data_IF_504122283086
#
_entry.id   IF_504122283086
#
_cell.length_a   1.000
_cell.length_b   1.000
_cell.length_c   1.000
_cell.angle_alpha   90.00
_cell.angle_beta   90.00
_cell.angle_gamma   90.00
#
_symmetry.space_group_name_H-M   'P 1'
#
loop_
_entity.id
_entity.type
_entity.pdbx_description
1 polymer ?
#
# COMPACT_ATOMS: atom_id res chain seq x y z
N UNK A 1 14.99 -9.82 -13.66
CA UNK A 1 14.18 -10.29 -12.54
C UNK A 1 13.85 -9.47 -11.55
N UNK A 2 12.83 -8.11 -11.81
CA UNK A 2 12.30 -6.93 -11.01
C UNK A 2 11.81 -7.39 -9.81
N UNK A 3 12.14 -7.48 -8.83
CA UNK A 3 11.99 -7.85 -7.74
C UNK A 3 10.84 -6.63 -6.93
N UNK A 4 9.72 -7.00 -7.56
CA UNK A 4 8.41 -5.74 -7.17
C UNK A 4 8.33 -5.26 -6.17
N UNK A 5 8.75 -5.67 -5.03
CA UNK A 5 9.02 -4.88 -3.78
C UNK A 5 10.00 -4.10 -3.35
N UNK A 6 10.67 -3.90 -4.41
CA UNK A 6 11.77 -2.75 -4.40
C UNK A 6 11.16 -1.21 -4.69
N UNK A 7 11.56 -0.06 -4.06
CA UNK A 7 11.10 1.47 -4.45
C UNK A 7 11.01 1.45 -5.87
N UNK A 8 11.73 0.99 -6.41
CA UNK A 8 12.10 2.09 -7.95
C UNK A 8 11.25 0.69 -8.90
N UNK A 9 10.60 0.20 -8.45
CA UNK A 9 9.33 -0.53 -9.36
C UNK A 9 8.37 0.41 -8.98
N UNK A 10 8.17 0.74 -7.62
CA UNK A 10 7.15 1.85 -8.02
C UNK A 10 7.16 2.68 -8.08
N UNK A 11 8.31 3.62 -8.04
CA UNK A 11 8.39 4.68 -8.58
C UNK A 11 9.15 5.06 -10.16
N UNK A 12 8.84 3.99 -11.23
CA UNK A 12 8.69 3.70 -12.59
C UNK A 12 7.03 3.74 -12.77
N UNK A 13 6.08 2.71 -12.16
CA UNK A 13 4.87 2.58 -12.08
C UNK A 13 4.10 4.08 -12.00
N UNK A 14 4.46 4.69 -10.76
CA UNK A 14 4.11 6.07 -10.80
C UNK A 14 4.46 7.01 -11.70
N UNK A 15 5.90 6.39 -12.39
CA UNK A 15 6.18 7.88 -13.50
C UNK A 15 5.24 7.77 -14.73
N UNK A 16 4.95 6.43 -14.67
CA UNK A 16 4.21 6.29 -16.30
C UNK A 16 2.93 6.46 -16.11
N UNK A 17 2.17 6.69 -14.45
CA UNK A 17 0.75 6.82 -14.82
C UNK A 17 0.64 8.65 -14.14
N UNK A 18 1.99 9.51 -14.17
CA UNK A 18 1.90 10.84 -14.35
C UNK A 18 2.37 11.61 -16.02
N UNK A 19 2.91 10.61 -16.66
CA UNK A 19 3.21 10.30 -17.79
C UNK A 19 1.55 10.26 -19.10
N UNK A 20 0.88 9.36 -18.44
CA UNK A 20 -0.46 9.47 -18.65
C UNK A 20 -1.60 10.51 -17.84
N UNK A 21 -1.09 11.44 -17.43
CA UNK A 21 -1.39 12.20 -16.78
C UNK A 21 -2.54 12.58 -15.29
N UNK A 22 -2.12 11.48 -14.82
CA UNK A 22 -2.33 11.69 -13.28
C UNK A 22 -1.62 12.75 -12.82
N UNK A 23 -2.96 13.26 -11.96
CA UNK A 23 -2.59 14.44 -11.01
C UNK A 23 -3.27 14.89 -9.82
N UNK A 24 -3.13 15.66 -8.65
CA UNK A 24 -3.68 16.01 -7.79
C UNK A 24 -3.99 14.60 -7.08
N UNK A 25 -3.24 13.60 -7.08
CA UNK A 25 -3.21 12.25 -5.62
C UNK A 25 -3.01 13.33 -4.26
N UNK A 26 -4.26 12.52 -3.48
CA UNK A 26 -4.28 13.33 -1.93
C UNK A 26 -4.07 12.18 -1.36
N UNK A 27 -4.23 10.65 -1.93
CA UNK A 27 -4.45 9.56 -0.96
C UNK A 27 -3.53 8.17 -2.00
N UNK A 28 -2.67 7.52 -1.29
CA UNK A 28 -2.68 6.55 -2.12
C UNK A 28 -2.63 5.39 -1.02
N UNK A 29 -3.54 4.59 -1.44
CA UNK A 29 -3.92 2.87 -0.45
C UNK A 29 -3.44 1.41 -1.40
N UNK A 30 -2.34 1.06 -0.48
CA UNK A 30 -1.85 -0.23 -0.64
C UNK A 30 -1.75 -1.55 0.13
N UNK A 31 -1.30 -2.31 -0.04
CA UNK A 31 -0.76 -3.36 0.97
C UNK A 31 -0.10 -3.59 2.27
N UNK A 32 0.64 -2.62 2.47
CA UNK A 32 1.44 -2.04 3.41
C UNK A 32 2.98 -2.32 3.13
N UNK A 33 3.42 -2.65 2.31
CA UNK A 33 4.62 -3.15 1.95
C UNK A 33 5.60 -1.71 1.83
N UNK A 34 6.96 -1.63 2.11
CA UNK A 34 7.56 -0.97 2.53
C UNK A 34 8.61 -0.05 1.23
N UNK A 35 8.66 -0.67 0.44
CA UNK A 35 9.04 -0.25 -0.94
C UNK A 35 7.87 0.72 -1.61
N UNK A 36 6.09 0.42 -1.48
CA UNK A 36 5.63 1.15 -2.42
C UNK A 36 5.35 2.51 -1.13
N UNK A 37 5.63 2.52 0.51
CA UNK A 37 5.36 3.31 1.14
C UNK A 37 6.84 4.80 0.44
N UNK A 38 8.11 4.08 0.42
CA UNK A 38 8.96 5.17 -0.13
C UNK A 38 8.47 6.01 -0.97
N UNK A 39 8.48 5.42 -2.19
CA UNK A 39 7.82 5.43 -3.53
C UNK A 39 7.15 6.62 -3.18
N UNK A 40 5.78 6.35 -2.61
CA UNK A 40 4.77 7.08 -2.39
C UNK A 40 5.30 8.58 -1.62
N UNK A 41 5.96 8.89 -1.05
CA UNK A 41 6.41 9.42 0.05
C UNK A 41 7.22 10.40 -1.08
N UNK A 42 8.05 9.91 -2.27
CA UNK A 42 8.88 10.26 -3.35
C UNK A 42 8.24 10.96 -4.58
N UNK A 43 7.33 9.87 -4.64
CA UNK A 43 6.73 10.08 -6.43
C UNK A 43 5.60 11.34 -5.76
N UNK A 44 4.60 11.24 -4.67
CA UNK A 44 3.65 12.29 -4.85
C UNK A 44 3.95 13.19 -3.18
N UNK A 45 4.12 14.09 -3.39
CA UNK A 45 4.54 15.33 -2.21
C UNK A 45 3.31 15.47 -2.00
N UNK A 46 3.18 15.95 -0.26
CA UNK A 46 1.63 16.17 0.21
C UNK A 46 0.52 15.47 -0.58
N UNK A 47 0.71 13.88 -0.99
CA UNK A 47 -0.16 13.17 -0.44
C UNK A 47 -0.07 12.60 0.81
N UNK A 48 -1.39 11.86 1.45
CA UNK A 48 -1.03 10.84 2.23
C UNK A 48 -1.59 9.30 1.80
N UNK A 49 -0.60 8.47 2.64
CA UNK A 49 -0.29 6.91 2.28
C UNK A 49 -1.83 6.17 3.40
N UNK A 50 -1.94 5.19 2.75
CA UNK A 50 -2.92 4.39 3.90
C UNK A 50 -3.13 2.67 3.35
N UNK A 51 -2.54 1.56 4.81
CA UNK A 51 -2.70 0.63 4.45
C UNK A 51 -4.11 0.18 4.08
N UNK A 52 -4.13 -0.42 2.84
CA UNK A 52 -5.53 -0.98 2.83
C UNK A 52 -6.64 -2.10 3.95
N UNK A 53 -7.52 -1.65 4.29
CA UNK A 53 -8.42 -2.31 5.38
C UNK A 53 -8.00 -3.67 4.97
N UNK A 54 -8.23 -4.14 3.98
CA UNK A 54 -9.07 -5.49 3.91
C UNK A 54 -7.00 -6.07 3.82
N UNK A 55 -6.19 -5.67 3.50
CA UNK A 55 -5.09 -6.20 3.73
C UNK A 55 -4.35 -5.87 5.34
N UNK A 56 -4.76 -5.09 6.17
CA UNK A 56 -4.37 -4.65 7.10
C UNK A 56 -5.50 -5.52 8.25
N UNK A 57 -7.09 -5.90 8.30
CA UNK A 57 -7.44 -7.26 8.68
C UNK A 57 -6.99 -8.87 8.67
N UNK A 58 -6.61 -8.87 7.32
CA UNK A 58 -5.49 -10.60 6.67
C UNK A 58 -4.35 -10.01 7.63
N UNK A 59 -3.74 -9.40 7.52
CA UNK A 59 -2.56 -9.23 8.78
C UNK A 59 -2.40 -9.66 10.02
N UNK A 60 -3.99 -8.86 10.29
CA UNK A 60 -4.31 -9.32 12.14
C UNK A 60 -4.38 -10.81 12.52
N UNK A 61 -6.07 -11.12 11.44
CA UNK A 61 -6.09 -12.57 11.18
C UNK A 61 -5.12 -13.86 11.25
N UNK A 62 -4.09 -13.20 10.71
CA UNK A 62 -2.25 -14.15 10.55
C UNK A 62 -2.35 -14.20 11.98
N UNK A 63 -2.25 -13.34 12.65
CA UNK A 63 -1.35 -13.45 13.93
C UNK A 63 -2.14 -13.79 15.26
N UNK A 64 -3.68 -14.31 14.76
CA UNK A 64 -5.02 -14.35 15.84
C UNK A 64 -4.77 -15.70 15.52
N UNK A 65 -5.07 -16.98 16.89
CA UNK A 65 -5.38 -17.95 17.05
C UNK A 65 -6.51 -18.19 16.29
N UNK A 66 -7.26 -19.25 15.06
CA UNK A 66 -8.67 -19.32 14.16
C UNK A 66 -9.64 -18.95 15.52
N UNK A 67 -9.76 -19.76 16.54
CA UNK A 67 -10.62 -20.02 17.37
C UNK A 67 -10.87 -18.50 18.36
N UNK A 68 -10.42 -17.46 18.02
CA UNK A 68 -10.73 -16.33 18.69
C UNK A 68 -10.66 -15.36 16.87
N UNK A 69 -10.16 -15.66 15.94
CA UNK A 69 -10.61 -14.32 14.90
C UNK A 69 -11.66 -14.37 14.72
N UNK A 70 -12.93 -15.10 14.82
CA UNK A 70 -14.51 -14.32 14.92
C UNK A 70 -14.66 -13.02 15.56
N UNK A 71 -14.35 -13.00 17.18
CA UNK A 71 -14.18 -11.78 17.83
C UNK A 71 -13.04 -10.64 17.43
N UNK A 72 -12.00 -11.29 16.90
CA UNK A 72 -10.96 -9.88 16.12
C UNK A 72 -12.11 -8.90 14.86
N UNK A 73 -12.84 -9.95 13.80
CA UNK A 73 -13.06 -9.49 12.29
C UNK A 73 -14.46 -8.72 12.32
N UNK A 74 -15.10 -8.06 13.97
CA UNK A 74 -16.04 -8.09 13.94
C UNK A 74 -16.26 -6.15 13.82
N UNK A 75 -16.71 -5.95 12.38
CA UNK A 75 -16.78 -4.15 12.47
C UNK A 75 -17.23 -3.45 13.35
#
# INVERSE_FOLDING_TARGET
MADSEDSLFWEDLFEDLKERGLRGVKLVVSDGHKGIQKAVRESFIGSSWQTCHVHLIRQVLKKVPKKKQKEVSKK
#
